data_IF_050842028098
#
_entry.id   IF_050842028098
#
_cell.length_a   1.000
_cell.length_b   1.000
_cell.length_c   1.000
_cell.angle_alpha   90.00
_cell.angle_beta   90.00
_cell.angle_gamma   90.00
#
_symmetry.space_group_name_H-M   'P 1'
#
loop_
_entity.id
_entity.type
_entity.pdbx_description
1 polymer ?
#
# COMPACT_ATOMS: atom_id res chain seq x y z
N UNK A 1 20.35 17.47 -9.70
CA UNK A 1 19.13 16.41 -9.77
C UNK A 1 19.67 15.02 -8.43
N UNK A 2 18.93 15.13 -7.71
CA UNK A 2 18.30 14.09 -6.76
C UNK A 2 17.41 13.16 -6.90
N UNK A 3 17.84 11.74 -7.01
CA UNK A 3 16.67 10.69 -7.31
C UNK A 3 16.48 10.06 -6.48
N UNK A 4 14.95 9.17 -5.53
CA UNK A 4 14.64 8.52 -5.10
C UNK A 4 13.74 7.38 -5.32
N UNK A 5 13.90 6.02 -4.78
CA UNK A 5 12.80 5.53 -5.30
C UNK A 5 12.16 4.71 -4.13
N UNK A 6 10.60 4.35 -3.99
CA UNK A 6 9.49 3.55 -2.92
C UNK A 6 9.07 2.48 -3.35
N UNK A 7 8.98 1.75 -2.80
CA UNK A 7 8.31 0.24 -3.13
C UNK A 7 7.00 0.25 -2.85
N UNK A 8 6.08 -0.20 -4.01
CA UNK A 8 4.79 -0.26 -3.52
C UNK A 8 4.53 -1.42 -2.75
N UNK A 9 3.46 -2.28 -2.19
CA UNK A 9 2.87 -2.94 -1.09
C UNK A 9 1.66 -3.50 -1.31
N UNK A 10 1.61 -4.76 -0.52
CA UNK A 10 0.54 -5.62 -0.94
C UNK A 10 0.67 -5.96 1.21
N UNK A 11 -0.80 -6.17 1.16
CA UNK A 11 -0.98 -6.75 2.85
C UNK A 11 -1.44 -8.38 2.78
N UNK A 12 -0.48 -9.10 3.16
CA UNK A 12 -1.30 -10.55 2.99
C UNK A 12 -1.76 -11.36 3.98
N UNK A 13 -1.68 -10.36 4.98
CA UNK A 13 -2.41 -10.71 6.25
C UNK A 13 -2.49 -9.82 7.47
N UNK A 14 -3.81 -9.88 8.50
CA UNK A 14 -3.61 -9.05 9.54
C UNK A 14 -4.37 -7.07 8.78
N UNK A 15 -4.95 -7.27 7.56
CA UNK A 15 -5.97 -6.36 7.47
C UNK A 15 -6.63 -5.46 8.25
N UNK A 16 -6.76 -4.22 8.61
CA UNK A 16 -8.09 -3.52 9.77
C UNK A 16 -6.99 -4.10 11.42
N UNK A 17 -6.83 -5.00 11.72
CA UNK A 17 -6.70 -5.86 13.16
C UNK A 17 -5.16 -5.43 13.08
N UNK A 18 -4.59 -5.11 12.10
CA UNK A 18 -2.74 -4.21 12.44
C UNK A 18 -3.21 -3.14 13.49
N UNK A 19 -3.98 -2.39 13.13
CA UNK A 19 -4.83 -1.40 14.12
C UNK A 19 -4.93 -1.43 15.74
N UNK A 20 -5.33 -2.95 15.71
CA UNK A 20 -5.44 -3.52 17.39
C UNK A 20 -4.07 -4.22 17.80
N UNK A 21 -2.90 -3.74 16.97
CA UNK A 21 -2.21 -4.70 17.57
C UNK A 21 -1.87 -6.06 16.45
N UNK A 22 -2.33 -6.69 15.50
CA UNK A 22 -2.13 -7.73 15.55
C UNK A 22 -1.08 -7.94 14.41
N UNK A 23 -0.01 -8.92 14.56
CA UNK A 23 0.98 -9.27 13.49
C UNK A 23 0.47 -9.41 11.89
N UNK A 24 1.39 -8.54 11.17
CA UNK A 24 0.53 -8.29 9.74
C UNK A 24 1.98 -8.61 8.57
N UNK A 25 1.46 -9.59 7.74
CA UNK A 25 2.75 -10.07 6.81
C UNK A 25 2.40 -9.18 5.71
N UNK A 26 3.27 -8.03 5.70
CA UNK A 26 3.13 -7.31 4.62
C UNK A 26 4.62 -7.65 3.16
N UNK A 27 4.44 -7.01 2.29
CA UNK A 27 4.88 -7.52 1.02
C UNK A 27 5.45 -6.15 0.23
N UNK A 28 6.41 -5.71 0.02
CA UNK A 28 7.01 -5.23 -0.38
C UNK A 28 7.06 -5.63 -2.34
N UNK A 29 7.09 -4.51 -2.53
CA UNK A 29 6.97 -4.82 -4.35
C UNK A 29 8.16 -3.91 -4.97
N UNK A 30 8.21 -5.06 -6.26
CA UNK A 30 9.69 -4.51 -7.41
C UNK A 30 9.05 -3.38 -7.82
N UNK A 31 7.81 -3.19 -7.89
CA UNK A 31 6.74 -1.85 -8.60
C UNK A 31 6.99 -0.94 -7.84
N UNK A 32 7.10 0.24 -7.94
CA UNK A 32 6.91 1.38 -6.91
C UNK A 32 6.62 2.49 -7.32
N UNK A 33 7.47 3.53 -6.73
CA UNK A 33 7.59 5.23 -7.62
C UNK A 33 9.11 6.10 -7.04
N UNK A 34 9.01 6.60 -8.27
CA UNK A 34 10.07 6.87 -8.11
C UNK A 34 10.25 8.65 -8.10
N UNK A 35 11.01 9.27 -7.51
CA UNK A 35 10.84 11.12 -7.05
C UNK A 35 12.33 11.68 -7.35
N UNK A 36 12.24 12.40 -8.98
CA UNK A 36 13.26 12.95 -9.37
C UNK A 36 13.20 14.70 -8.46
N UNK A 37 14.10 15.07 -8.06
CA UNK A 37 14.09 16.44 -7.59
C UNK A 37 15.47 17.08 -8.29
N UNK A 38 15.08 18.57 -9.37
CA UNK A 38 15.62 19.61 -9.75
C UNK A 38 15.17 20.58 -9.14
N UNK A 39 16.88 21.82 -9.17
CA UNK A 39 16.40 23.18 -8.57
C UNK A 39 17.34 23.84 -9.48
N UNK A 40 16.55 25.12 -9.68
CA UNK A 40 16.92 26.59 -10.53
C UNK A 40 16.54 27.66 -9.75
N UNK A 41 18.33 28.55 -9.98
CA UNK A 41 18.38 29.33 -9.24
C UNK A 41 17.22 31.31 -10.13
N UNK A 42 16.07 30.91 -9.50
CA UNK A 42 15.19 31.77 -10.62
C UNK A 42 14.79 32.56 -9.72
N UNK A 43 14.37 32.72 -8.17
CA UNK A 43 14.09 33.10 -7.22
C UNK A 43 13.03 33.57 -7.56
N UNK A 44 11.59 32.76 -8.03
CA UNK A 44 10.57 33.16 -8.23
C UNK A 44 9.65 32.18 -6.91
N UNK A 45 9.67 31.73 -6.12
CA UNK A 45 9.65 31.15 -4.76
C UNK A 45 8.87 30.09 -5.18
N UNK A 46 8.98 29.38 -6.23
CA UNK A 46 7.86 28.69 -6.74
C UNK A 46 8.23 26.53 -6.61
N UNK A 47 7.38 26.26 -6.18
CA UNK A 47 7.44 24.46 -6.39
C UNK A 47 6.41 24.39 -7.73
N UNK A 48 7.10 23.52 -8.24
CA UNK A 48 6.84 22.98 -9.38
C UNK A 48 6.58 21.69 -9.59
N UNK A 49 5.47 20.90 -9.72
CA UNK A 49 5.13 19.76 -9.62
C UNK A 49 4.96 18.60 -10.98
N UNK A 50 5.06 17.61 -11.54
CA UNK A 50 4.67 16.94 -12.46
C UNK A 50 4.70 15.31 -11.80
N UNK A 51 3.32 14.85 -12.01
CA UNK A 51 3.53 13.85 -11.87
C UNK A 51 2.99 12.59 -13.25
N UNK A 52 3.45 10.86 -13.61
CA UNK A 52 3.31 10.47 -14.63
C UNK A 52 2.92 9.01 -13.71
N UNK A 53 2.12 8.26 -14.55
CA UNK A 53 1.89 6.99 -14.43
C UNK A 53 2.15 5.64 -15.78
N UNK A 54 2.20 4.44 -15.48
CA UNK A 54 2.66 4.37 -16.98
C UNK A 54 2.09 4.19 -18.11
N UNK A 55 0.08 4.57 -18.02
CA UNK A 55 -0.31 5.80 -18.96
C UNK A 55 0.11 7.25 -19.90
N UNK A 56 1.08 7.85 -19.03
CA UNK A 56 1.36 8.70 -19.70
C UNK A 56 1.58 10.39 -18.58
N UNK A 57 1.35 11.33 -18.71
CA UNK A 57 1.28 12.03 -18.04
C UNK A 57 -0.18 12.11 -17.21
N UNK A 58 -0.11 12.50 -15.74
CA UNK A 58 -0.61 12.52 -14.98
C UNK A 58 -1.63 13.46 -14.63
N UNK A 59 -0.77 14.67 -13.85
CA UNK A 59 -1.43 16.18 -13.37
C UNK A 59 -0.34 17.17 -13.58
N UNK A 60 0.00 18.01 -13.41
CA UNK A 60 1.20 18.90 -12.68
C UNK A 60 -0.17 19.85 -11.68
N UNK A 61 1.09 20.68 -10.88
CA UNK A 61 0.57 21.59 -10.13
C UNK A 61 1.85 23.12 -9.93
N UNK A 62 1.60 23.77 -9.51
CA UNK A 62 2.58 24.79 -9.18
C UNK A 62 1.87 25.35 -7.87
N UNK A 63 2.84 25.46 -6.57
CA UNK A 63 2.88 25.80 -5.59
C UNK A 63 4.10 27.19 -5.46
N UNK A 64 3.42 28.03 -4.27
CA UNK A 64 4.28 28.87 -3.37
C UNK A 64 5.07 28.43 -2.73
N UNK A 65 6.45 28.41 -2.38
CA UNK A 65 7.34 27.60 -2.08
C UNK A 65 7.02 28.13 -0.45
N UNK A 66 7.03 28.92 -0.30
CA UNK A 66 6.40 29.94 1.32
C UNK A 66 5.71 29.29 2.15
N UNK A 67 4.40 29.44 1.80
CA UNK A 67 3.45 28.80 2.09
C UNK A 67 2.33 27.83 1.53
N UNK A 68 2.57 27.05 0.57
CA UNK A 68 2.90 25.76 -0.03
C UNK A 68 1.10 26.56 -0.54
N UNK A 69 0.65 27.33 -0.64
CA UNK A 69 -0.52 27.85 -1.61
C UNK A 69 -0.67 26.90 -3.06
N UNK A 70 -1.76 27.02 -3.59
CA UNK A 70 -2.00 26.27 -4.84
C UNK A 70 -1.91 27.62 -5.87
N UNK A 71 -0.79 27.81 -7.07
CA UNK A 71 -1.50 28.58 -7.92
C UNK A 71 -1.94 28.18 -9.28
N UNK A 72 -1.82 26.74 -9.74
CA UNK A 72 -2.22 26.10 -10.40
C UNK A 72 -2.36 24.90 -10.40
N UNK A 73 -3.20 23.98 -11.16
CA UNK A 73 -3.16 22.31 -10.86
C UNK A 73 -4.33 22.16 -12.21
N UNK A 74 -3.73 20.68 -12.35
CA UNK A 74 -4.85 20.46 -13.55
C UNK A 74 -5.60 19.66 -12.21
N UNK A 75 -5.45 19.03 -11.16
CA UNK A 75 -6.37 18.58 -9.88
C UNK A 75 -6.26 18.90 -9.09
N UNK A 76 -7.29 20.08 -8.38
CA UNK A 76 -6.73 20.39 -7.06
C UNK A 76 -6.85 19.50 -5.79
N UNK A 77 -7.85 18.60 -6.07
CA UNK A 77 -7.82 17.40 -4.93
C UNK A 77 -6.61 16.82 -5.00
N UNK A 78 -6.08 16.35 -5.95
CA UNK A 78 -4.10 16.14 -5.68
C UNK A 78 -3.43 17.53 -5.09
N UNK A 79 -3.80 18.27 -5.67
CA UNK A 79 -2.52 19.68 -5.46
C UNK A 79 -2.83 19.89 -3.99
N UNK A 80 -4.25 19.85 -3.27
CA UNK A 80 -4.50 20.19 -1.91
C UNK A 80 -3.72 19.18 -0.99
N UNK A 81 -4.02 17.69 -1.25
CA UNK A 81 -3.22 16.68 -0.72
C UNK A 81 -1.40 17.03 -0.73
N UNK A 82 -0.80 17.64 -1.83
CA UNK A 82 0.30 17.76 -1.78
C UNK A 82 1.22 18.73 -1.11
N UNK A 83 -0.28 20.09 -0.84
CA UNK A 83 -0.27 21.25 -0.34
C UNK A 83 -0.06 20.65 1.42
N UNK A 84 -0.88 19.90 1.78
CA UNK A 84 -0.83 19.50 3.50
C UNK A 84 0.39 18.37 3.33
N UNK A 85 1.28 17.97 2.53
CA UNK A 85 1.61 17.12 2.76
C UNK A 85 3.64 17.76 3.05
N UNK A 86 3.29 18.83 2.27
CA UNK A 86 4.38 19.98 2.44
C UNK A 86 4.85 20.69 3.40
N UNK A 87 3.20 20.91 4.32
CA UNK A 87 3.05 21.99 5.39
C UNK A 87 3.50 21.26 6.50
N UNK A 88 3.31 20.04 6.62
CA UNK A 88 3.63 18.34 7.39
C UNK A 88 4.76 18.50 7.41
N UNK A 89 5.94 18.60 6.24
CA UNK A 89 7.28 18.42 5.98
C UNK A 89 7.25 19.63 6.33
N UNK A 90 7.37 20.83 6.10
CA UNK A 90 7.59 21.84 7.12
C UNK A 90 7.69 21.77 8.25
N UNK A 91 6.78 21.82 8.90
CA UNK A 91 6.60 21.71 10.10
C UNK A 91 7.37 20.79 11.19
N UNK A 92 8.06 19.53 10.57
CA UNK A 92 9.23 18.93 10.60
C UNK A 92 10.48 19.23 10.34
N UNK A 93 10.72 19.64 9.69
CA UNK A 93 11.72 20.78 8.93
C UNK A 93 11.90 21.78 8.71
N UNK A 94 11.77 23.07 9.83
CA UNK A 94 11.77 24.30 9.06
C UNK A 94 12.63 24.96 8.17
N UNK A 95 13.50 24.04 8.49
CA UNK A 95 14.89 24.67 7.33
C UNK A 95 14.63 24.42 5.65
N UNK A 96 13.70 23.34 5.65
CA UNK A 96 13.73 23.22 4.11
C UNK A 96 13.13 24.17 3.09
N UNK A 97 13.41 24.07 2.22
CA UNK A 97 13.07 25.15 1.23
C UNK A 97 13.43 26.65 1.25
N UNK A 98 14.23 26.75 2.23
CA UNK A 98 14.58 28.20 2.67
C UNK A 98 15.36 29.10 1.74
N UNK A 99 16.06 28.33 0.85
CA UNK A 99 17.10 28.47 -0.14
C UNK A 99 16.80 29.82 -1.19
N UNK A 100 17.26 30.05 -1.99
CA UNK A 100 16.51 31.19 -3.09
C UNK A 100 16.12 30.44 -4.81
N UNK A 101 16.26 29.11 -4.62
CA UNK A 101 15.83 27.76 -5.72
C UNK A 101 14.18 27.77 -5.33
N UNK A 102 13.75 27.66 -7.52
CA UNK A 102 12.90 27.10 -7.31
C UNK A 102 13.15 25.81 -7.64
N UNK A 103 11.93 24.92 -7.15
CA UNK A 103 12.46 23.35 -7.07
C UNK A 103 11.12 22.77 -8.49
N UNK A 104 11.53 21.63 -8.42
CA UNK A 104 11.21 20.83 -9.85
C UNK A 104 11.41 19.50 -9.18
N UNK A 105 10.22 18.75 -8.99
CA UNK A 105 9.53 17.79 -8.63
C UNK A 105 8.44 16.82 -9.50
N UNK A 106 9.56 15.64 -10.18
CA UNK A 106 8.80 14.47 -11.34
C UNK A 106 8.58 13.04 -10.66
N UNK A 107 7.56 13.20 -10.23
CA UNK A 107 7.03 11.73 -10.00
C UNK A 107 6.32 10.52 -10.99
N UNK A 108 6.84 9.32 -10.49
CA UNK A 108 6.72 8.42 -12.06
C UNK A 108 6.43 6.87 -11.03
N UNK A 109 4.63 6.61 -11.37
CA UNK A 109 4.60 5.39 -10.82
C UNK A 109 5.14 4.66 -11.73
N UNK A 110 5.06 3.43 -11.36
CA UNK A 110 5.20 1.89 -12.00
C UNK A 110 4.36 1.19 -12.45
N UNK A 111 2.97 1.14 -11.50
CA UNK A 111 2.11 0.48 -11.52
C UNK A 111 1.00 1.55 -11.62
N UNK A 112 -0.59 1.04 -12.33
CA UNK A 112 -1.45 1.86 -12.45
C UNK A 112 -1.88 2.23 -11.21
N UNK A 113 -2.27 3.74 -11.27
CA UNK A 113 -2.80 4.77 -10.26
C UNK A 113 -3.67 4.17 -9.25
N UNK A 114 -4.87 2.83 -9.91
CA UNK A 114 -6.12 2.76 -9.39
C UNK A 114 -5.83 1.25 -8.84
N UNK A 115 -4.43 0.68 -8.90
CA UNK A 115 -4.15 -0.95 -8.29
C UNK A 115 -4.32 -0.94 -7.11
N UNK A 116 -4.04 0.37 -6.08
CA UNK A 116 -4.18 0.17 -4.77
C UNK A 116 -3.03 -0.19 -4.21
N UNK A 117 -1.94 -0.26 -4.98
CA UNK A 117 -0.40 -1.17 -4.56
C UNK A 117 0.06 0.34 -3.74
N UNK A 118 -0.51 1.44 -3.00
CA UNK A 118 -0.03 2.12 -1.87
C UNK A 118 0.81 3.67 -2.97
N UNK A 119 0.29 3.97 -4.21
CA UNK A 119 1.08 4.86 -3.88
C UNK A 119 0.80 6.46 -3.35
N UNK A 120 -0.11 6.58 -2.32
CA UNK A 120 0.07 7.79 -1.38
C UNK A 120 1.21 7.66 -0.30
N UNK A 121 1.36 6.49 0.27
CA UNK A 121 2.34 6.38 0.55
C UNK A 121 3.93 6.14 0.79
N UNK A 122 3.77 5.62 -1.01
CA UNK A 122 4.94 5.81 -1.60
C UNK A 122 5.08 7.18 -1.71
N UNK A 123 4.68 8.02 -2.20
CA UNK A 123 4.83 9.31 -2.38
C UNK A 123 5.19 10.16 -0.87
N UNK A 124 4.56 10.15 -0.14
CA UNK A 124 4.92 10.35 1.61
C UNK A 124 6.67 10.13 1.75
N UNK A 125 6.60 8.65 1.69
CA UNK A 125 7.79 8.11 1.44
C UNK A 125 9.38 8.79 0.67
N UNK A 126 9.05 9.22 0.08
CA UNK A 126 9.74 9.56 -0.82
C UNK A 126 9.99 11.44 -0.69
N UNK A 127 9.05 11.57 -0.46
CA UNK A 127 8.81 13.12 0.38
C UNK A 127 9.69 13.20 1.56
N UNK A 128 9.58 12.57 2.15
CA UNK A 128 9.85 12.19 3.57
C UNK A 128 11.73 12.02 3.60
N UNK A 129 11.98 10.99 2.37
CA UNK A 129 13.30 10.84 1.87
C UNK A 129 14.25 12.15 1.54
N UNK A 130 13.33 12.79 1.09
CA UNK A 130 13.47 14.21 0.01
C UNK A 130 14.22 15.46 1.29
N UNK A 131 12.95 15.07 2.47
CA UNK A 131 13.42 16.49 3.60
C UNK A 131 14.32 15.94 4.54
N UNK A 132 14.78 14.85 4.52
CA UNK A 132 15.41 14.17 5.77
C UNK A 132 14.25 13.76 7.14
N UNK A 133 12.95 13.63 7.24
CA UNK A 133 11.99 13.71 8.02
C UNK A 133 11.56 12.34 8.49
N UNK A 134 10.83 12.06 9.36
CA UNK A 134 10.37 10.83 10.01
C UNK A 134 9.11 10.70 8.97
N UNK A 135 8.68 9.83 8.26
CA UNK A 135 7.50 9.54 7.25
C UNK A 135 6.27 9.34 8.00
N UNK A 136 6.85 8.64 8.75
CA UNK A 136 5.16 8.26 9.67
C UNK A 136 4.78 9.42 10.58
N UNK A 137 5.33 9.86 11.13
CA UNK A 137 5.00 11.69 11.22
C UNK A 137 4.46 12.34 10.27
N UNK A 138 4.68 12.49 9.28
CA UNK A 138 4.48 13.21 8.03
C UNK A 138 3.09 12.18 7.11
N UNK A 139 2.76 10.98 7.86
CA UNK A 139 1.83 9.92 7.56
C UNK A 139 0.53 10.64 8.22
N UNK A 140 1.01 10.46 10.08
CA UNK A 140 -0.12 11.32 10.70
C UNK A 140 -0.50 12.52 11.02
N UNK A 141 0.45 13.37 10.78
CA UNK A 141 -0.41 14.33 9.97
C UNK A 141 -1.02 14.52 9.18
N UNK A 142 -0.98 13.99 7.62
CA UNK A 142 -1.62 14.22 6.69
C UNK A 142 -3.02 13.24 6.33
N UNK A 143 -2.77 11.67 6.28
CA UNK A 143 -3.65 11.07 6.00
C UNK A 143 -4.20 9.39 7.03
N UNK A 144 -3.26 9.51 8.33
CA UNK A 144 -2.92 8.69 9.38
C UNK A 144 -3.54 7.32 8.51
N UNK A 145 -3.52 6.55 9.38
CA UNK A 145 -3.72 5.11 8.98
C UNK A 145 -2.75 4.27 10.02
N UNK A 146 -2.59 2.84 9.84
CA UNK A 146 -1.43 2.25 10.42
C UNK A 146 0.14 2.25 10.06
N UNK A 147 0.21 2.80 8.85
CA UNK A 147 1.62 2.99 8.58
C UNK A 147 2.66 1.98 7.91
N UNK A 148 1.96 0.50 7.99
CA UNK A 148 2.84 -0.77 7.18
C UNK A 148 3.19 -0.13 5.81
N UNK A 149 2.16 0.44 5.05
CA UNK A 149 2.45 0.62 3.45
C UNK A 149 3.81 1.84 3.73
N UNK A 150 3.98 2.55 4.86
CA UNK A 150 5.39 3.29 5.03
C UNK A 150 6.40 2.21 5.12
N UNK A 151 6.11 1.29 6.05
CA UNK A 151 6.74 0.21 6.38
C UNK A 151 7.85 -0.53 4.94
N UNK A 152 6.79 -0.78 3.91
CA UNK A 152 7.00 -1.59 2.84
C UNK A 152 7.62 -0.61 1.52
N UNK A 153 7.31 0.66 1.87
CA UNK A 153 8.26 1.10 0.82
C UNK A 153 9.16 1.44 0.82
N UNK A 154 10.18 1.08 1.89
CA UNK A 154 11.69 1.03 2.16
C UNK A 154 12.47 -0.09 2.31
N UNK A 155 11.45 -1.36 2.67
CA UNK A 155 11.76 -2.51 2.90
C UNK A 155 12.25 -3.22 1.95
N UNK A 156 13.30 -4.04 2.32
CA UNK A 156 14.27 -4.52 0.97
C UNK A 156 13.82 -6.13 1.05
N UNK A 157 12.79 -6.65 1.48
CA UNK A 157 12.07 -7.80 1.78
C UNK A 157 10.70 -7.96 2.28
N UNK A 158 10.23 -9.06 2.79
CA UNK A 158 8.81 -8.99 3.23
C UNK A 158 8.83 -8.73 4.44
N UNK A 159 7.95 -8.01 5.16
CA UNK A 159 8.26 -7.81 6.86
C UNK A 159 6.94 -8.08 7.76
N UNK A 160 7.06 -9.06 8.64
CA UNK A 160 5.85 -8.92 10.03
C UNK A 160 6.11 -7.39 10.53
N UNK A 161 4.34 -6.78 10.28
CA UNK A 161 4.64 -5.15 10.89
C UNK A 161 3.61 -5.73 11.70
N UNK A 162 3.52 -4.42 12.99
CA UNK A 162 2.51 -4.55 14.16
C UNK A 162 2.58 -2.77 14.25
N UNK A 163 1.63 -2.80 14.91
CA UNK A 163 1.67 -1.34 16.14
C UNK A 163 1.81 -1.85 17.17
N UNK A 164 2.35 -1.24 18.41
CA UNK A 164 2.86 -1.79 19.49
C UNK A 164 3.01 0.11 20.60
N UNK A 165 1.65 -0.09 21.23
CA UNK A 165 1.27 1.08 21.98
C UNK A 165 1.31 2.77 20.93
N UNK A 166 0.69 2.26 19.83
CA UNK A 166 0.68 3.20 18.71
C UNK A 166 1.79 3.53 17.54
N UNK A 167 3.13 3.02 18.20
CA UNK A 167 4.46 3.39 17.59
C UNK A 167 4.39 1.58 16.10
N UNK A 168 5.00 2.11 15.53
CA UNK A 168 5.24 0.87 13.96
C UNK A 168 6.20 -0.24 14.46
N UNK A 169 6.28 -1.51 14.92
CA UNK A 169 7.42 -2.53 15.04
C UNK A 169 7.51 -3.42 13.81
N UNK A 170 8.70 -3.00 13.01
CA UNK A 170 8.95 -3.56 11.52
C UNK A 170 9.76 -5.03 11.94
N UNK A 171 9.83 -5.98 11.79
CA UNK A 171 10.58 -7.15 11.40
C UNK A 171 10.85 -7.55 9.98
N UNK A 172 11.57 -7.90 9.64
CA UNK A 172 12.30 -8.45 8.33
C UNK A 172 12.15 -10.08 8.41
N UNK A 173 11.32 -10.56 7.36
CA UNK A 173 11.58 -11.46 7.33
C UNK A 173 11.67 -12.32 6.03
N UNK A 174 12.45 -13.60 6.08
CA UNK A 174 12.27 -14.21 4.36
C UNK A 174 11.34 -15.36 4.04
N UNK A 175 10.43 -14.33 3.55
CA UNK A 175 9.30 -14.93 2.86
C UNK A 175 9.14 -15.42 1.29
N UNK A 176 9.92 -16.32 1.24
CA UNK A 176 9.91 -17.23 -0.29
C UNK A 176 9.48 -18.60 -0.70
N UNK A 177 7.94 -18.27 -0.56
CA UNK A 177 7.50 -19.51 -0.48
C UNK A 177 7.94 -20.44 -1.50
N UNK A 178 8.63 -22.11 -1.57
CA UNK A 178 8.86 -22.44 -2.97
C UNK A 178 7.39 -23.22 -4.06
N UNK A 179 6.27 -22.36 -3.17
CA UNK A 179 5.29 -23.23 -4.02
C UNK A 179 4.82 -21.48 -4.30
N UNK A 180 5.59 -20.57 -4.80
CA UNK A 180 5.55 -18.92 -5.37
C UNK A 180 4.25 -18.95 -6.61
N UNK A 181 5.41 -20.13 -7.40
CA UNK A 181 4.84 -20.36 -9.19
C UNK A 181 3.21 -20.52 -9.25
N UNK A 182 2.24 -20.55 -7.86
CA UNK A 182 0.95 -21.58 -7.86
C UNK A 182 -0.13 -20.57 -7.47
N UNK A 183 1.07 -19.13 -7.28
CA UNK A 183 0.43 -18.01 -6.01
C UNK A 183 -0.22 -16.49 -7.46
N UNK A 184 -1.12 -16.23 -7.14
CA UNK A 184 -1.60 -15.43 -8.28
C UNK A 184 -1.98 -14.25 -7.79
N UNK A 185 -1.76 -13.02 -8.12
CA UNK A 185 -2.47 -11.87 -7.86
C UNK A 185 -3.24 -11.05 -8.98
N UNK A 186 -4.53 -10.72 -8.36
CA UNK A 186 -5.66 -10.52 -9.47
C UNK A 186 -6.45 -9.54 -9.34
N UNK A 187 -6.61 -8.49 -9.94
CA UNK A 187 -6.94 -6.96 -9.86
C UNK A 187 -8.40 -7.02 -9.84
N UNK A 188 -9.53 -6.53 -8.97
CA UNK A 188 -11.25 -6.95 -8.91
C UNK A 188 -11.35 -5.53 -10.31
N UNK A 189 -10.85 -5.01 -10.86
CA UNK A 189 -11.24 -3.79 -11.80
C UNK A 189 -11.54 -2.71 -10.81
N UNK A 190 -11.67 -2.63 -9.83
CA UNK A 190 -12.07 -0.95 -9.35
C UNK A 190 -11.10 -0.94 -7.87
N UNK A 191 -11.16 0.34 -7.75
CA UNK A 191 -10.02 0.55 -6.68
C UNK A 191 -11.35 0.78 -5.05
N UNK A 192 -10.99 0.42 -3.81
CA UNK A 192 -11.41 0.45 -3.13
C UNK A 192 -10.82 1.83 -1.87
N UNK A 193 -11.71 2.37 -1.20
CA UNK A 193 -11.03 3.30 -0.55
C UNK A 193 -11.17 2.94 0.55
N UNK A 194 -9.73 2.75 0.66
CA UNK A 194 -9.19 2.37 2.38
C UNK A 194 -9.23 2.59 3.40
N UNK A 195 -9.71 4.78 3.21
CA UNK A 195 -10.31 5.58 4.45
C UNK A 195 -11.60 5.18 5.14
N UNK A 196 -12.24 5.08 4.21
CA UNK A 196 -13.82 4.80 4.60
C UNK A 196 -13.90 3.42 5.32
N UNK A 197 -13.47 2.75 4.95
CA UNK A 197 -13.33 1.18 5.43
C UNK A 197 -12.47 1.63 6.95
N UNK A 198 -11.21 1.78 7.16
CA UNK A 198 -10.50 2.00 8.11
C UNK A 198 -11.18 2.61 8.88
N UNK A 199 -11.83 3.47 8.64
CA UNK A 199 -12.95 4.52 9.79
C UNK A 199 -13.84 3.87 10.05
N UNK A 200 -14.81 3.10 9.53
CA UNK A 200 -15.72 2.13 9.76
C UNK A 200 -15.54 0.88 10.68
N UNK A 201 -14.21 0.43 10.62
CA UNK A 201 -13.47 -0.69 11.60
C UNK A 201 -13.19 0.08 12.82
N UNK A 202 -12.72 1.25 12.60
CA UNK A 202 -12.61 1.76 13.86
C UNK A 202 -13.71 2.67 14.61
N UNK A 203 -14.84 2.61 14.58
CA UNK A 203 -15.95 3.14 15.56
C UNK A 203 -16.78 1.67 15.74
N UNK A 204 -16.48 0.51 14.75
CA UNK A 204 -16.39 -0.97 15.76
C UNK A 204 -15.45 -1.39 16.82
N UNK A 205 -14.43 -1.10 16.72
CA UNK A 205 -13.47 -1.54 17.48
C UNK A 205 -13.93 -0.93 18.46
N UNK A 206 -14.70 0.51 18.68
CA UNK A 206 -14.84 0.85 19.88
C UNK A 206 -15.85 0.34 21.14
N UNK A 207 -16.52 -0.85 20.22
CA UNK A 207 -17.39 -1.64 20.58
C UNK A 207 -17.10 -3.09 21.34
N UNK A 208 -16.58 -3.35 20.06
CA UNK A 208 -16.52 -5.09 19.83
C UNK A 208 -14.80 -5.15 20.15
N UNK A 209 -14.76 -5.96 20.85
CA UNK A 209 -13.15 -6.62 21.35
C UNK A 209 -12.72 -7.73 20.53
N UNK A 210 -11.45 -7.48 19.61
CA UNK A 210 -11.03 -8.07 19.04
C UNK A 210 -9.87 -8.98 19.28
N UNK A 211 -9.59 -8.89 20.59
CA UNK A 211 -8.18 -9.70 21.45
C UNK A 211 -8.27 -10.60 21.03
N UNK A 212 -8.70 -11.80 20.89
CA UNK A 212 -8.79 -13.37 20.64
C UNK A 212 -8.54 -12.91 19.17
N UNK A 213 -8.81 -12.25 18.16
CA UNK A 213 -8.81 -12.38 16.82
C UNK A 213 -7.62 -11.78 16.66
N UNK A 214 -6.97 -10.70 17.24
CA UNK A 214 -5.66 -10.37 17.07
C UNK A 214 -4.72 -11.60 17.06
N UNK A 215 -5.11 -12.09 17.92
CA UNK A 215 -3.81 -13.41 18.48
C UNK A 215 -4.26 -14.50 17.56
N UNK A 216 -5.05 -14.63 17.57
CA UNK A 216 -5.32 -15.94 16.00
C UNK A 216 -5.06 -15.36 14.76
N UNK A 217 -4.93 -14.12 14.16
CA UNK A 217 -4.50 -13.46 13.27
C UNK A 217 -2.98 -13.85 12.97
N UNK A 218 -2.22 -13.09 14.40
CA UNK A 218 -0.85 -13.10 14.39
C UNK A 218 -0.52 -14.04 14.15
N UNK A 219 -0.57 -15.41 14.72
CA UNK A 219 -0.14 -16.79 15.05
C UNK A 219 -0.54 -16.99 13.39
N UNK A 220 -1.00 -16.75 13.03
CA UNK A 220 -1.52 -17.17 11.34
C UNK A 220 -0.79 -16.57 10.66
N UNK A 221 0.08 -15.45 10.70
CA UNK A 221 0.79 -14.63 9.87
C UNK A 221 2.26 -15.32 10.42
N UNK A 222 2.51 -15.37 11.65
CA UNK A 222 3.78 -16.51 11.36
C UNK A 222 4.07 -17.35 11.29
N UNK A 223 2.20 -18.50 10.71
CA UNK A 223 3.07 -20.02 10.50
C UNK A 223 3.20 -19.59 9.21
N UNK A 224 2.01 -18.42 8.40
CA UNK A 224 2.37 -18.21 6.88
C UNK A 224 3.84 -18.28 6.67
N UNK A 225 5.18 -17.40 7.57
CA UNK A 225 6.06 -17.18 6.99
C UNK A 225 7.07 -18.72 7.23
N UNK A 226 6.44 -19.46 8.02
CA UNK A 226 7.55 -20.92 8.26
C UNK A 226 7.24 -21.99 7.51
N UNK A 227 5.92 -22.11 6.88
CA UNK A 227 4.83 -23.18 6.03
C UNK A 227 6.11 -23.04 4.89
N UNK A 228 6.40 -24.28 4.17
CA UNK A 228 6.62 -24.77 3.03
C UNK A 228 5.56 -26.05 2.37
N UNK A 229 4.72 -26.04 2.50
CA UNK A 229 3.34 -26.69 2.30
C UNK A 229 2.68 -25.93 1.82
N UNK A 230 1.95 -26.24 0.71
CA UNK A 230 1.41 -25.81 -0.35
C UNK A 230 -0.27 -26.07 0.43
N UNK A 231 -0.74 -26.78 1.18
CA UNK A 231 -1.69 -27.10 1.34
C UNK A 231 -2.11 -26.64 2.94
N UNK A 232 -0.58 -26.43 3.69
CA UNK A 232 -1.01 -25.66 4.57
C UNK A 232 -1.03 -24.46 4.79
N UNK A 233 -0.71 -23.65 4.08
CA UNK A 233 -0.79 -22.23 2.99
C UNK A 233 -1.66 -22.08 3.00
N UNK A 234 -2.96 -22.75 2.38
CA UNK A 234 -4.10 -23.08 1.99
C UNK A 234 -5.26 -22.61 3.05
N UNK A 235 -4.71 -23.42 3.89
CA UNK A 235 -5.75 -24.02 4.88
C UNK A 235 -5.44 -22.41 6.19
N UNK A 236 -4.54 -21.70 5.86
CA UNK A 236 -4.02 -20.69 6.88
C UNK A 236 -4.97 -19.98 6.44
N UNK A 237 -4.63 -19.23 4.71
CA UNK A 237 -5.25 -18.32 4.25
C UNK A 237 -6.76 -18.23 4.78
N UNK A 238 -7.37 -19.44 3.64
CA UNK A 238 -8.55 -19.86 4.33
C UNK A 238 -9.27 -19.46 5.39
N UNK A 239 -8.62 -19.69 6.67
CA UNK A 239 -8.87 -19.58 8.06
C UNK A 239 -8.72 -18.27 8.06
N UNK A 240 -7.91 -17.52 8.06
CA UNK A 240 -7.87 -16.16 7.96
C UNK A 240 -9.01 -15.49 7.11
N UNK A 241 -9.36 -15.83 6.14
CA UNK A 241 -10.15 -14.55 5.03
C UNK A 241 -11.66 -15.29 6.13
N UNK A 242 -12.33 -16.75 6.44
CA UNK A 242 -13.05 -16.42 7.70
C UNK A 242 -13.15 -15.70 8.53
N UNK A 243 -12.01 -15.71 9.82
CA UNK A 243 -11.76 -14.75 10.75
C UNK A 243 -12.41 -13.19 10.40
N UNK A 244 -11.32 -12.89 9.47
CA UNK A 244 -11.91 -11.49 9.06
C UNK A 244 -13.50 -11.17 8.47
N UNK A 245 -14.21 -12.38 7.48
CA UNK A 245 -15.32 -12.24 7.27
C UNK A 245 -16.45 -12.05 8.53
N UNK A 246 -16.02 -13.03 9.57
CA UNK A 246 -16.43 -12.46 10.95
C UNK A 246 -16.45 -10.74 11.35
N UNK A 247 -15.07 -10.22 11.27
CA UNK A 247 -14.98 -9.17 11.94
C UNK A 247 -15.01 -8.24 11.09
N UNK A 248 -15.48 -8.06 9.76
CA UNK A 248 -15.92 -7.24 9.19
C UNK A 248 -17.60 -7.20 8.15
N UNK A 249 -18.16 -8.48 8.90
CA UNK A 249 -19.48 -8.45 8.73
C UNK A 249 -19.77 -8.78 7.33
N UNK A 250 -18.80 -9.29 6.29
CA UNK A 250 -18.57 -9.70 5.20
C UNK A 250 -18.53 -11.05 4.36
N UNK A 251 -19.39 -11.48 3.49
CA UNK A 251 -18.97 -12.48 2.80
C UNK A 251 -17.51 -12.64 2.33
N UNK A 252 -16.88 -14.13 2.72
CA UNK A 252 -15.72 -14.08 1.90
C UNK A 252 -15.81 -14.01 0.67
N UNK A 253 -14.72 -13.62 0.26
CA UNK A 253 -14.57 -13.37 -1.75
C UNK A 253 -14.36 -14.10 -2.56
N UNK A 254 -14.65 -15.96 -2.00
CA UNK A 254 -14.46 -17.31 -2.55
C UNK A 254 -15.90 -17.32 -3.01
N UNK A 255 -16.80 -16.78 -2.02
CA UNK A 255 -18.25 -16.95 -2.49
C UNK A 255 -18.96 -16.59 -3.79
N UNK A 256 -18.00 -15.26 -4.39
CA UNK A 256 -17.94 -14.84 -5.29
C UNK A 256 -17.69 -15.80 -7.28
N UNK A 257 -16.97 -16.79 -5.96
CA UNK A 257 -15.94 -17.63 -7.19
C UNK A 257 -15.76 -18.71 -6.53
N UNK A 258 -17.34 -19.64 -6.27
CA UNK A 258 -17.52 -20.79 -5.99
C UNK A 258 -16.72 -21.97 -6.60
N UNK A 259 -16.95 -21.60 -8.02
CA UNK A 259 -16.21 -22.78 -8.96
C UNK A 259 -14.70 -22.28 -9.27
N UNK A 260 -14.06 -21.83 -8.99
CA UNK A 260 -12.47 -21.91 -8.77
C UNK A 260 -11.68 -23.01 -7.73
N UNK A 261 -11.25 -23.54 -9.01
CA UNK A 261 -9.87 -24.42 -7.99
C UNK A 261 -9.40 -24.02 -7.31
N UNK A 262 -9.29 -23.84 -5.64
CA UNK A 262 -7.99 -23.26 -5.31
C UNK A 262 -8.96 -21.90 -3.69
N UNK A 263 -7.72 -21.22 -3.78
CA UNK A 263 -8.17 -20.60 -2.09
C UNK A 263 -8.09 -18.92 -3.12
N UNK A 264 -9.14 -18.47 -2.40
CA UNK A 264 -9.37 -17.10 -2.66
C UNK A 264 -9.07 -16.58 -1.45
N UNK A 265 -8.13 -14.84 -1.83
CA UNK A 265 -7.83 -14.73 -0.07
C UNK A 265 -7.94 -12.74 -0.53
N UNK A 266 -8.64 -12.04 0.08
CA UNK A 266 -9.33 -10.75 0.08
C UNK A 266 -7.95 -10.00 0.39
N UNK A 267 -7.50 -8.79 -0.10
CA UNK A 267 -5.91 -8.35 0.51
C UNK A 267 -6.70 -6.71 0.95
N UNK A 268 -5.22 -5.81 1.39
CA UNK A 268 -6.10 -4.61 1.77
C UNK A 268 -7.48 -4.80 2.35
N UNK A 269 -7.77 -3.60 1.44
CA UNK A 269 -9.66 -3.17 2.00
C UNK A 269 -10.58 -4.26 1.39
N UNK A 270 -10.81 -5.08 1.82
CA UNK A 270 -11.93 -5.44 1.34
C UNK A 270 -12.80 -5.05 0.27
N UNK A 271 -13.52 -5.84 -0.61
CA UNK A 271 -14.30 -5.36 -1.74
C UNK A 271 -13.48 -4.59 -3.29
N UNK A 272 -12.66 -4.73 -3.25
CA UNK A 272 -11.47 -4.08 -4.44
C UNK A 272 -10.09 -3.97 -4.12
N UNK A 273 -9.41 -3.69 -4.84
CA UNK A 273 -8.37 -3.68 -5.08
C UNK A 273 -7.83 -4.64 -5.48
N UNK A 274 -6.71 -6.19 -5.15
CA UNK A 274 -6.39 -7.39 -5.50
C UNK A 274 -7.22 -8.10 -4.61
N UNK A 275 -6.87 -9.73 -4.68
CA UNK A 275 -6.59 -10.39 -4.01
C UNK A 275 -5.93 -11.61 -4.14
N UNK A 276 -5.75 -12.67 -3.87
CA UNK A 276 -4.66 -13.62 -3.81
C UNK A 276 -5.14 -14.61 -4.22
N UNK A 277 -4.87 -15.43 -5.51
CA UNK A 277 -5.71 -16.70 -5.23
C UNK A 277 -4.12 -17.67 -5.26
N UNK A 278 -4.32 -18.89 -4.83
CA UNK A 278 -3.48 -19.75 -4.78
C UNK A 278 -4.57 -21.14 -4.96
N UNK A 279 -3.60 -21.99 -5.93
CA UNK A 279 -4.41 -22.93 -6.91
C UNK A 279 -3.00 -23.61 -7.72
N UNK A 280 -3.41 -24.93 -7.60
CA UNK A 280 -2.74 -26.23 -8.83
C UNK A 280 -3.00 -26.14 -10.21
N UNK A 281 -3.74 -24.93 -10.60
CA UNK A 281 -3.89 -24.63 -11.71
C UNK A 281 -3.16 -24.04 -12.55
N UNK A 282 -2.67 -24.54 -13.96
CA UNK A 282 -1.39 -23.97 -14.52
C UNK A 282 -2.05 -22.02 -15.10
N UNK A 283 -0.91 -21.39 -14.62
CA UNK A 283 -1.26 -19.66 -15.32
C UNK A 283 -2.12 -19.61 -16.25
N UNK A 284 -2.37 -20.63 -17.46
CA UNK A 284 -2.72 -20.43 -18.47
C UNK A 284 -4.02 -20.57 -18.00
N UNK A 285 -4.48 -21.43 -17.57
CA UNK A 285 -6.21 -21.84 -16.73
C UNK A 285 -6.83 -20.54 -15.65
N UNK A 286 -5.46 -20.67 -14.66
CA UNK A 286 -5.77 -19.21 -13.86
C UNK A 286 -6.19 -17.81 -14.80
N UNK A 287 -5.47 -17.24 -15.50
CA UNK A 287 -5.93 -16.41 -16.65
C UNK A 287 -7.47 -16.24 -17.25
N UNK A 288 -7.19 -17.70 -18.48
CA UNK A 288 -8.26 -18.18 -18.59
C UNK A 288 -9.93 -18.07 -18.10
N UNK A 289 -9.13 -18.35 -16.52
CA UNK A 289 -10.77 -18.28 -15.86
C UNK A 289 -11.24 -16.87 -15.15
N UNK A 290 -9.95 -16.17 -14.68
CA UNK A 290 -10.87 -14.84 -14.22
C UNK A 290 -10.80 -13.95 -15.60
N UNK A 291 -10.51 -13.70 -16.81
CA UNK A 291 -10.60 -13.22 -17.38
C UNK A 291 -12.30 -13.71 -18.41
N UNK A 292 -12.41 -14.82 -18.13
CA UNK A 292 -13.95 -15.00 -18.35
C UNK A 292 -14.80 -14.66 -17.27
N UNK A 293 -14.58 -13.84 -16.41
CA UNK A 293 -15.58 -13.14 -14.94
C UNK A 293 -15.20 -11.87 -15.28
N UNK A 294 -14.35 -11.36 -16.09
CA UNK A 294 -14.39 -9.84 -16.77
C UNK A 294 -13.11 -9.21 -15.90
N UNK A 295 -12.18 -10.09 -15.23
CA UNK A 295 -10.79 -9.57 -14.68
C UNK A 295 -9.68 -10.20 -15.38
N UNK A 296 -9.50 -9.05 -15.98
CA UNK A 296 -7.95 -9.21 -16.89
C UNK A 296 -6.33 -8.95 -16.50
N UNK A 297 -6.12 -8.28 -15.41
CA UNK A 297 -5.38 -8.26 -14.75
C UNK A 297 -4.94 -9.26 -13.56
N UNK A 298 -4.31 -10.23 -14.13
CA UNK A 298 -3.20 -11.37 -13.31
C UNK A 298 -2.23 -11.58 -13.28
N UNK A 299 -1.50 -11.29 -11.98
CA UNK A 299 -0.05 -10.91 -12.00
C UNK A 299 0.27 -12.47 -11.49
N UNK A 300 1.67 -13.02 -10.96
CA UNK A 300 2.40 -14.33 -10.93
C UNK A 300 2.91 -13.18 -9.44
N UNK A 301 3.14 -13.83 -8.17
CA UNK A 301 3.92 -14.13 -7.15
C UNK A 301 5.12 -13.20 -7.68
N UNK A 302 5.88 -13.79 -8.28
CA UNK A 302 7.26 -14.04 -8.52
C UNK A 302 7.61 -12.35 -9.64
N UNK A 303 6.53 -12.10 -10.46
CA UNK A 303 6.28 -11.01 -11.18
C UNK A 303 6.54 -9.18 -10.46
N UNK A 304 5.92 -9.56 -8.64
CA UNK A 304 5.30 -8.21 -8.39
C UNK A 304 6.10 -7.89 -7.39
N UNK A 305 6.45 -9.37 -6.56
CA UNK A 305 6.89 -9.60 -4.89
C UNK A 305 8.54 -9.60 -5.29
N UNK A 306 9.04 -8.21 -4.04
CA UNK A 306 10.42 -7.83 -4.38
C UNK A 306 11.01 -8.93 -3.54
#
# INVERSE_FOLDING_TARGET
>A
MIKFHAHGKLMLTGEYLVLQGARALALPLNLGQSLEVTTINDRNGMIHWDAYTPKGFWFASIFSKHDFTVHASDDMDKADNLSRIFKAIKSLNPNILEDANDYFFTTRLEFDKDWGLGSSSTLISLLAQWADVNPYEVLRQTMGGSGYDIACATASQSIIYRLENGYPIVEKVDFKPAFSDKLYFVYQGHKQSSGKEVKSFKERAKTMNFSSKVSEISNISNELVRTSSFNDFCALLSRHEEIMSRCLEQPPLKSHYSDFQGVIKSLGAWGGDFFLAATELSEKEVKDYFCKKGLNVVIKYDDIVL
#
